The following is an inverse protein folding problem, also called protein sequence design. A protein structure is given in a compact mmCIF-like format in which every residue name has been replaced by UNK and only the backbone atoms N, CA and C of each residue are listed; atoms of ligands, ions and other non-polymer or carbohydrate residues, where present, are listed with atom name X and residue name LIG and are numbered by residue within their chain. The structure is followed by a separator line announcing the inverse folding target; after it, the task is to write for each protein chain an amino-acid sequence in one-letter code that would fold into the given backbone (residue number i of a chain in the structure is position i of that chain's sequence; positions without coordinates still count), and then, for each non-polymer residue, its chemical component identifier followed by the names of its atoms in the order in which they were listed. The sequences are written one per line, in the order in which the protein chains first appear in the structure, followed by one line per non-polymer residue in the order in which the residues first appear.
data_IF_193939416515
#
_entry.id   IF_193939416515
#
_cell.length_a   1.000
_cell.length_b   1.000
_cell.length_c   1.000
_cell.angle_alpha   90.00
_cell.angle_beta   90.00
_cell.angle_gamma   90.00
#
_symmetry.space_group_name_H-M   'P 1'
#
loop_
_entity.id
_entity.type
_entity.pdbx_description
1 polymer ?
#
# COMPACT_ATOMS: atom_id res chain seq x y z
N UNK A 1 -0.68 13.61 -20.70
CA UNK A 1 0.12 14.74 -19.61
C UNK A 1 1.23 13.41 -19.32
N UNK A 2 2.57 14.31 -19.54
CA UNK A 2 4.07 12.91 -18.55
C UNK A 2 3.43 12.74 -17.58
N UNK A 3 4.01 11.29 -17.04
CA UNK A 3 3.41 11.34 -16.17
C UNK A 3 4.54 10.43 -15.32
N UNK A 4 5.67 10.85 -14.57
CA UNK A 4 6.86 10.33 -14.02
C UNK A 4 7.34 9.65 -13.53
N UNK A 5 6.13 9.28 -12.63
CA UNK A 5 5.85 7.71 -12.28
C UNK A 5 5.63 6.73 -13.31
N UNK A 6 5.00 6.72 -14.33
CA UNK A 6 4.80 6.25 -15.24
C UNK A 6 6.23 5.62 -15.77
N UNK A 7 6.96 6.80 -15.53
CA UNK A 7 8.86 6.36 -16.72
C UNK A 7 9.12 5.73 -15.49
N UNK A 8 8.86 5.87 -14.27
CA UNK A 8 9.89 5.06 -13.14
C UNK A 8 9.61 3.55 -13.00
N UNK A 9 8.39 3.47 -13.43
CA UNK A 9 7.60 2.53 -12.75
C UNK A 9 8.42 0.81 -12.80
N UNK A 10 9.00 0.69 -13.76
CA UNK A 10 9.44 -0.51 -13.94
C UNK A 10 11.03 -0.59 -12.92
N UNK A 11 11.64 0.63 -12.61
CA UNK A 11 12.56 0.51 -11.96
C UNK A 11 13.05 0.94 -10.48
N UNK A 12 11.69 1.28 -10.56
CA UNK A 12 11.05 1.65 -9.08
C UNK A 12 11.99 1.26 -7.74
N UNK A 13 11.61 0.04 -7.90
CA UNK A 13 12.37 -1.27 -7.07
C UNK A 13 13.74 -1.25 -7.00
N UNK A 14 14.46 -0.97 -7.77
CA UNK A 14 15.54 -0.88 -7.99
C UNK A 14 16.32 0.30 -7.61
N UNK A 15 15.96 1.61 -6.83
CA UNK A 15 16.31 2.39 -6.29
C UNK A 15 16.31 2.10 -5.03
N UNK A 16 17.73 2.29 -4.92
CA UNK A 16 18.33 2.38 -3.60
C UNK A 16 17.80 3.07 -2.37
N UNK A 17 16.83 3.98 -2.60
CA UNK A 17 15.76 4.30 -0.96
C UNK A 17 14.97 3.80 -1.03
N UNK A 18 14.76 2.77 -2.27
CA UNK A 18 13.42 1.47 -1.97
C UNK A 18 14.12 0.25 -0.84
N UNK A 19 15.10 0.15 -0.69
CA UNK A 19 15.85 -1.10 0.19
C UNK A 19 16.31 -0.01 1.15
N UNK A 20 17.30 0.85 1.55
CA UNK A 20 17.26 1.53 2.54
C UNK A 20 16.66 2.53 3.59
N UNK A 21 16.25 3.85 2.45
CA UNK A 21 15.48 4.34 3.48
C UNK A 21 13.48 3.72 3.10
N UNK A 22 13.12 3.54 2.94
CA UNK A 22 11.87 3.18 2.29
C UNK A 22 11.08 1.39 3.28
N UNK A 23 12.18 0.73 3.29
CA UNK A 23 11.68 -0.74 3.81
C UNK A 23 12.22 -0.69 5.20
N UNK A 24 12.75 -0.01 6.28
CA UNK A 24 13.20 0.31 7.60
C UNK A 24 11.65 0.76 8.09
N UNK A 25 10.96 1.75 7.12
CA UNK A 25 9.49 2.32 7.73
C UNK A 25 8.88 1.85 7.23
N UNK A 26 8.70 0.76 6.64
CA UNK A 26 7.59 -0.48 6.02
C UNK A 26 8.00 -1.52 7.03
N UNK A 27 9.36 -1.91 7.57
CA UNK A 27 9.09 -2.57 8.70
C UNK A 27 8.54 -2.43 10.11
N UNK A 28 8.80 -1.06 10.45
CA UNK A 28 8.10 -0.40 11.58
C UNK A 28 6.90 -0.53 11.24
N UNK A 29 5.84 -0.03 10.30
CA UNK A 29 4.66 0.00 10.43
C UNK A 29 4.02 -1.78 10.62
N UNK A 30 4.38 -2.75 9.69
CA UNK A 30 4.49 -3.79 10.08
C UNK A 30 4.42 -4.13 11.45
N UNK A 31 5.32 -4.04 12.79
CA UNK A 31 5.41 -4.00 13.89
C UNK A 31 4.62 -3.43 14.67
N UNK A 32 4.45 -2.04 14.53
CA UNK A 32 2.82 -1.12 14.90
C UNK A 32 1.32 -1.77 14.47
N UNK A 33 1.44 -2.04 13.34
CA UNK A 33 -0.05 -2.49 12.97
C UNK A 33 -0.19 -3.87 13.72
N UNK A 34 0.86 -4.54 13.61
CA UNK A 34 1.04 -6.12 14.56
C UNK A 34 0.46 -5.89 16.18
N UNK A 35 1.31 -5.02 16.41
CA UNK A 35 0.81 -4.37 18.06
C UNK A 35 -0.70 -3.92 18.18
N UNK A 36 -1.09 -2.86 17.54
CA UNK A 36 -2.55 -2.15 16.92
C UNK A 36 -3.79 -3.77 16.84
N UNK A 37 -3.32 -4.53 16.25
CA UNK A 37 -3.79 -5.64 15.87
C UNK A 37 -4.44 -6.29 17.06
N UNK A 38 -2.97 -6.94 17.74
CA UNK A 38 -3.54 -7.75 19.23
C UNK A 38 -4.34 -6.86 19.93
N UNK A 39 -4.43 -5.73 19.99
CA UNK A 39 -5.09 -4.85 21.19
C UNK A 39 -6.22 -4.47 20.94
N UNK A 40 -6.56 -4.50 19.73
CA UNK A 40 -7.79 -3.92 19.83
C UNK A 40 -8.90 -4.33 18.59
N UNK A 41 -8.16 -5.72 17.38
CA UNK A 41 -8.46 -6.56 16.36
C UNK A 41 -8.23 -7.79 16.18
N UNK A 42 -8.01 -8.03 17.56
CA UNK A 42 -7.82 -9.94 17.67
C UNK A 42 -8.35 -10.58 17.17
N UNK A 43 -8.30 -11.29 16.21
CA UNK A 43 -8.61 -11.84 15.10
C UNK A 43 -10.00 -11.56 13.72
N UNK A 44 -10.00 -10.62 13.89
CA UNK A 44 -10.52 -9.42 13.16
C UNK A 44 -10.14 -8.99 11.83
N UNK A 45 -10.59 -8.71 10.80
CA UNK A 45 -9.99 -8.39 9.41
C UNK A 45 -9.65 -6.59 9.96
N UNK A 46 -8.24 -6.31 9.55
CA UNK A 46 -8.24 -4.96 9.62
C UNK A 46 -8.43 -4.48 8.16
N UNK A 47 -8.72 -3.35 7.73
CA UNK A 47 -8.88 -2.98 6.60
C UNK A 47 -7.95 -1.64 6.74
N UNK A 48 -7.11 -1.27 5.36
CA UNK A 48 -6.10 -1.04 5.39
C UNK A 48 -5.96 -0.50 4.10
N UNK A 49 -5.87 1.27 4.26
CA UNK A 49 -5.91 1.94 2.97
C UNK A 49 -4.64 2.78 2.83
N UNK A 50 -3.70 1.88 1.86
CA UNK A 50 -2.16 2.48 1.45
C UNK A 50 -2.10 3.63 0.66
N UNK A 51 -1.95 4.76 0.85
CA UNK A 51 -2.38 6.29 -0.36
C UNK A 51 -0.69 6.50 -0.93
N UNK A 52 -1.00 6.40 -2.25
CA UNK A 52 0.26 6.42 -2.93
C UNK A 52 1.00 4.60 -2.85
N UNK A 53 0.79 3.94 -3.14
CA UNK A 53 0.93 2.93 -2.93
C UNK A 53 2.03 2.07 -4.13
N UNK A 54 2.52 2.97 -5.10
CA UNK A 54 3.07 2.70 -6.34
C UNK A 54 3.34 1.77 -6.61
N UNK A 55 4.23 0.67 -6.81
CA UNK A 55 4.46 -0.70 -7.08
C UNK A 55 3.83 -1.86 -5.86
N UNK A 56 3.54 -1.87 -5.09
CA UNK A 56 2.70 -2.04 -4.03
C UNK A 56 3.98 -3.01 -3.15
N UNK A 57 4.82 -2.42 -2.90
CA UNK A 57 5.79 -2.63 -1.65
C UNK A 57 5.25 -3.16 -0.19
N UNK A 58 4.65 -2.18 -0.11
CA UNK A 58 3.80 -2.19 1.56
C UNK A 58 2.94 -2.99 1.71
N UNK A 59 2.05 -3.13 0.64
CA UNK A 59 1.05 -4.20 0.36
C UNK A 59 1.49 -6.11 0.26
N UNK A 60 2.10 -5.79 -0.34
CA UNK A 60 2.84 -7.45 -0.40
C UNK A 60 3.52 -7.50 0.79
N UNK A 61 4.10 -6.75 1.45
CA UNK A 61 4.94 -6.70 3.00
C UNK A 61 3.36 -7.23 4.16
N UNK A 62 2.79 -6.23 3.94
CA UNK A 62 1.39 -6.51 4.76
C UNK A 62 0.38 -8.13 4.81
N UNK A 63 0.46 -7.88 3.38
CA UNK A 63 0.05 -9.49 2.83
C UNK A 63 0.70 -10.61 3.06
N UNK A 64 2.03 -10.74 3.50
CA UNK A 64 2.90 -11.84 3.88
C UNK A 64 2.61 -11.88 5.79
N UNK A 65 2.28 -11.24 6.29
CA UNK A 65 2.53 -11.15 7.74
C UNK A 65 1.05 -11.10 8.67
N UNK A 66 0.08 -10.62 7.47
CA UNK A 66 -1.29 -10.89 8.20
C UNK A 66 -1.99 -11.97 7.52
N UNK A 67 -2.58 -12.84 8.14
CA UNK A 67 -3.52 -13.48 7.68
C UNK A 67 -4.71 -13.14 7.21
N UNK A 68 -5.52 -12.18 8.14
CA UNK A 68 -6.98 -11.62 8.53
C UNK A 68 -6.33 -9.89 7.80
N UNK A 69 -6.18 -9.29 6.76
CA UNK A 69 -6.16 -7.99 6.05
C UNK A 69 -6.99 -7.40 4.87
N UNK A 70 -7.50 -6.77 5.34
CA UNK A 70 -8.27 -6.04 3.50
C UNK A 70 -7.12 -5.08 3.07
N UNK A 71 -6.23 -4.89 2.21
CA UNK A 71 -5.52 -3.76 1.49
C UNK A 71 -6.29 -3.23 0.69
N UNK A 72 -6.79 -1.95 0.32
CA UNK A 72 -6.76 -0.94 -0.36
C UNK A 72 -5.46 -0.32 -0.67
N UNK A 73 -4.98 -0.77 -2.45
CA UNK A 73 -4.03 1.01 -2.29
C UNK A 73 -4.50 1.53 -3.80
N UNK A 74 -4.59 2.91 -3.30
CA UNK A 74 -4.55 3.72 -4.27
C UNK A 74 -3.22 4.94 -4.81
N UNK A 75 -3.41 4.69 -5.85
CA UNK A 75 -2.18 5.38 -6.58
C UNK A 75 -2.46 6.07 -8.03
N UNK A 76 -1.99 7.31 -8.80
CA UNK A 76 -2.42 8.05 -9.54
C UNK A 76 -1.82 7.70 -11.18
N UNK A 77 -0.48 6.68 -10.68
CA UNK A 77 0.04 5.87 -11.79
C UNK A 77 -0.85 4.70 -12.34
N UNK A 78 -1.39 4.75 -13.28
CA UNK A 78 -1.60 3.83 -13.83
C UNK A 78 -1.01 2.19 -13.95
N UNK A 79 0.86 2.70 -14.58
CA UNK A 79 1.80 1.67 -13.99
C UNK A 79 2.17 1.21 -13.00
N UNK A 80 2.13 2.47 -12.12
CA UNK A 80 1.89 1.35 -10.65
C UNK A 80 1.42 0.64 -10.16
N UNK A 81 -0.06 1.33 -10.10
CA UNK A 81 -1.54 0.46 -10.24
C UNK A 81 -0.89 -1.08 -10.86
N UNK A 82 -1.09 -0.95 -12.14
CA UNK A 82 -0.64 -2.38 -13.23
C UNK A 82 0.69 -3.26 -12.30
N UNK A 83 1.32 -2.94 -12.19
CA UNK A 83 2.87 -3.52 -11.19
C UNK A 83 2.04 -4.25 -10.11
N UNK A 84 1.86 -3.07 -9.26
CA UNK A 84 0.61 -3.68 -8.18
C UNK A 84 0.16 -4.64 -8.32
N UNK A 85 -0.91 -4.34 -8.85
CA UNK A 85 -2.01 -5.99 -8.87
C UNK A 85 -1.36 -6.91 -9.55
N UNK A 86 -0.63 -6.88 -10.11
CA UNK A 86 0.52 -8.17 -10.61
C UNK A 86 1.09 -8.64 -9.76
N UNK A 87 1.43 -7.94 -8.68
CA UNK A 87 2.27 -8.20 -7.51
C UNK A 87 1.32 -8.52 -6.13
N UNK A 88 0.05 -8.24 -6.20
CA UNK A 88 -0.43 -8.38 -4.99
C UNK A 88 -1.75 -8.45 -5.58
N UNK A 89 -2.51 -9.70 -6.08
CA UNK A 89 -3.31 -9.75 -6.88
C UNK A 89 -4.58 -10.17 -5.84
N UNK A 90 -4.47 -9.84 -4.93
CA UNK A 90 -5.63 -10.54 -3.52
C UNK A 90 -5.75 -8.79 -2.87
N UNK A 91 -5.06 -8.21 -3.22
CA UNK A 91 -5.30 -6.55 -2.51
C UNK A 91 -6.32 -5.72 -3.92
N UNK A 92 -6.82 -4.66 -3.03
CA UNK A 92 -7.73 -3.58 -4.11
C UNK A 92 -7.12 -2.81 -4.36
N UNK A 93 -6.97 -2.12 -5.82
CA UNK A 93 -6.49 -1.31 -6.11
C UNK A 93 -7.10 -0.27 -6.86
N UNK A 94 -6.87 0.96 -6.82
CA UNK A 94 -7.85 2.25 -7.73
C UNK A 94 -6.74 3.06 -7.83
N UNK A 95 -6.85 3.23 -9.45
CA UNK A 95 -6.21 4.31 -9.92
C UNK A 95 -6.95 5.87 -9.89
N UNK A 96 -6.23 6.59 -8.98
CA UNK A 96 -7.07 7.78 -8.09
C UNK A 96 -6.21 8.82 -7.93
N UNK A 97 -6.39 9.94 -7.59
CA UNK A 97 -5.09 11.01 -7.10
C UNK A 97 -5.73 11.49 -5.59
N UNK A 98 -4.94 11.16 -4.67
CA UNK A 98 -5.59 11.42 -3.73
C UNK A 98 -6.13 12.31 -2.86
N UNK A 99 -5.99 14.02 -3.72
CA UNK A 99 -6.93 15.05 -3.93
C UNK A 99 -8.60 14.33 -3.69
N UNK A 100 -8.80 13.37 -4.49
CA UNK A 100 -10.28 13.00 -4.52
C UNK A 100 -10.89 11.75 -3.88
N UNK A 101 -10.54 11.73 -2.86
CA UNK A 101 -10.45 10.91 -1.80
C UNK A 101 -12.34 11.00 -1.30
N UNK A 102 -12.60 12.07 -1.23
CA UNK A 102 -13.94 12.69 -0.81
C UNK A 102 -15.04 11.31 -1.70
N UNK A 103 -14.37 10.75 -2.87
CA UNK A 103 -15.36 9.84 -3.85
C UNK A 103 -15.26 8.56 -2.81
N UNK A 104 -14.01 8.01 -1.77
CA UNK A 104 -14.54 6.79 -1.62
C UNK A 104 -15.86 6.85 -0.42
N UNK A 105 -16.64 6.03 -0.53
CA UNK A 105 -17.56 5.36 0.68
C UNK A 105 -17.06 3.99 0.96
N UNK A 106 -16.32 4.34 1.63
CA UNK A 106 -15.87 2.73 2.64
C UNK A 106 -14.85 3.30 4.02
N UNK A 107 -15.15 2.87 5.10
CA UNK A 107 -14.52 3.30 6.16
C UNK A 107 -13.01 2.08 6.13
N UNK A 108 -12.16 2.58 6.73
CA UNK A 108 -10.69 2.15 6.96
C UNK A 108 -10.59 1.49 8.41
N UNK A 109 -9.96 0.97 9.05
CA UNK A 109 -9.44 0.76 10.18
C UNK A 109 -7.98 1.75 10.51
N UNK A 110 -6.88 1.35 9.60
CA UNK A 110 -5.73 2.24 9.26
C UNK A 110 -5.61 3.27 8.03
N UNK A 111 -4.81 4.30 7.49
CA UNK A 111 -4.57 4.92 6.33
C UNK A 111 -3.17 5.27 6.45
N UNK A 112 -2.56 4.60 5.72
CA UNK A 112 -1.10 4.64 5.06
C UNK A 112 -0.42 5.48 4.61
N UNK A 113 0.84 6.44 4.49
CA UNK A 113 1.52 7.06 3.24
C UNK A 113 2.56 7.10 3.48
N UNK A 114 3.32 6.57 2.41
CA UNK A 114 5.07 5.97 3.20
C UNK A 114 6.54 6.54 1.64
#
# INVERSE_FOLDING_TARGET
MFNIWDFWADKYDRLWVQKYSLKPTRDHIVIVLSDYKNKFKNNEELKVLDLGCGPGELIRDLGREFVNIDVTGIDFSEKMIEISKKRNPRAKHLIMDVSDLNILDEDYDIIIST
#
